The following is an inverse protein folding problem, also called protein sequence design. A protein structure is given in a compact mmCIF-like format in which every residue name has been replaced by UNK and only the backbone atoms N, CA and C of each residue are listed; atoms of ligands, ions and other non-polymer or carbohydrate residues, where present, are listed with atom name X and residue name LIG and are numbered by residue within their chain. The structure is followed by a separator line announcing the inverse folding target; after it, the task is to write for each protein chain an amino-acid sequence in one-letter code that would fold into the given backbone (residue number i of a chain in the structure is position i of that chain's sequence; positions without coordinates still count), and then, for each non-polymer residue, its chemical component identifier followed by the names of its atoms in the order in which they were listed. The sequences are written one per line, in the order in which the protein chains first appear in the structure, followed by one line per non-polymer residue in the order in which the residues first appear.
data_IF_641277204768
#
_entry.id   IF_641277204768
#
_cell.length_a   1.000
_cell.length_b   1.000
_cell.length_c   1.000
_cell.angle_alpha   90.00
_cell.angle_beta   90.00
_cell.angle_gamma   90.00
#
_symmetry.space_group_name_H-M   'P 1'
#
loop_
_entity.id
_entity.type
_entity.pdbx_description
1 polymer ?
#
# COMPACT_ATOMS: atom_id res chain seq x y z
N UNK A 1 -2.19 -49.75 -3.50
CA UNK A 1 -1.56 -49.17 -4.71
C UNK A 1 -2.81 -48.16 -5.15
N UNK A 2 -2.49 -46.54 -4.69
CA UNK A 2 -3.21 -45.55 -4.43
C UNK A 2 -2.74 -44.94 -5.72
N UNK A 3 -3.10 -44.83 -6.94
CA UNK A 3 -2.63 -44.05 -7.91
C UNK A 3 -2.87 -42.51 -7.31
N UNK A 4 -1.56 -41.57 -7.96
CA UNK A 4 -2.20 -39.85 -7.67
C UNK A 4 -3.01 -39.71 -8.96
N UNK A 5 -3.74 -39.20 -8.51
CA UNK A 5 -4.64 -37.90 -9.72
C UNK A 5 -4.17 -36.31 -10.07
N UNK A 6 -3.65 -36.44 -11.65
CA UNK A 6 -3.15 -35.40 -12.01
C UNK A 6 -3.35 -34.45 -11.51
N UNK A 7 -2.71 -33.56 -11.16
CA UNK A 7 -2.48 -31.98 -10.90
C UNK A 7 -3.43 -30.94 -12.24
N UNK A 8 -4.82 -30.85 -11.57
CA UNK A 8 -5.20 -29.61 -12.55
C UNK A 8 -4.49 -28.41 -12.01
N UNK A 9 -3.96 -27.89 -12.97
CA UNK A 9 -3.54 -26.49 -13.69
C UNK A 9 -4.97 -25.48 -13.68
N UNK A 10 -4.88 -24.78 -12.63
CA UNK A 10 -5.83 -24.01 -12.08
C UNK A 10 -5.75 -23.08 -13.48
N UNK A 11 -6.48 -22.58 -14.33
CA UNK A 11 -6.31 -21.63 -15.45
C UNK A 11 -6.88 -20.43 -14.56
N UNK A 12 -6.36 -19.29 -14.48
CA UNK A 12 -6.45 -17.90 -14.26
C UNK A 12 -7.80 -17.42 -15.19
N UNK A 13 -8.69 -17.31 -15.01
CA UNK A 13 -9.75 -16.73 -15.29
C UNK A 13 -9.52 -15.17 -14.38
N UNK A 14 -9.07 -14.15 -15.93
CA UNK A 14 -8.96 -12.75 -16.01
C UNK A 14 -10.17 -12.51 -16.12
N UNK A 15 -10.95 -11.81 -14.99
CA UNK A 15 -12.48 -11.23 -14.78
C UNK A 15 -12.96 -10.02 -15.24
N UNK A 16 -12.63 -9.92 -16.42
CA UNK A 16 -13.03 -8.65 -17.47
C UNK A 16 -14.52 -8.29 -16.60
N UNK A 17 -14.21 -6.89 -15.79
CA UNK A 17 -15.59 -6.67 -15.14
C UNK A 17 -16.70 -6.10 -16.17
N UNK A 18 -17.69 -6.53 -16.03
CA UNK A 18 -18.66 -6.62 -17.22
C UNK A 18 -19.67 -4.71 -16.88
N UNK A 19 -18.57 -4.10 -17.80
CA UNK A 19 -19.49 -2.55 -17.78
C UNK A 19 -20.63 -2.75 -18.28
N UNK A 20 -22.03 -2.15 -17.68
CA UNK A 20 -23.04 -1.72 -18.10
C UNK A 20 -23.61 -3.31 -18.71
N UNK A 21 -23.87 -4.29 -17.73
CA UNK A 21 -25.15 -5.15 -18.27
C UNK A 21 -26.75 -4.17 -17.38
N UNK A 22 -27.41 -4.45 -18.68
CA UNK A 22 -28.95 -3.66 -18.86
C UNK A 22 -29.73 -4.20 -17.73
N UNK A 23 -30.60 -4.43 -16.62
CA UNK A 23 -31.87 -4.70 -16.34
C UNK A 23 -32.63 -4.42 -16.82
N UNK A 24 -33.57 -5.67 -17.44
CA UNK A 24 -34.96 -5.18 -17.92
C UNK A 24 -36.46 -5.07 -16.59
N UNK A 25 -36.84 -4.49 -16.64
CA UNK A 25 -37.77 -3.29 -16.36
C UNK A 25 -38.56 -4.51 -15.19
N UNK A 26 -38.79 -4.35 -14.25
CA UNK A 26 -39.46 -4.86 -13.16
C UNK A 26 -40.31 -4.12 -12.55
N UNK A 27 -41.64 -4.82 -11.87
CA UNK A 27 -42.87 -3.56 -10.72
C UNK A 27 -42.74 -4.46 -9.24
N UNK A 28 -42.38 -3.37 -8.62
CA UNK A 28 -42.74 -4.18 -7.06
C UNK A 28 -43.49 -5.13 -6.97
N UNK A 29 -43.47 -6.06 -6.28
CA UNK A 29 -44.27 -7.83 -5.88
C UNK A 29 -44.42 -8.36 -7.57
N UNK A 30 -43.36 -8.47 -8.62
CA UNK A 30 -43.60 -8.90 -9.54
C UNK A 30 -42.83 -10.37 -9.61
N UNK A 31 -43.89 -11.49 -9.52
CA UNK A 31 -43.13 -12.88 -9.06
C UNK A 31 -42.38 -13.36 -10.29
N UNK A 32 -41.18 -13.58 -9.68
CA UNK A 32 -40.09 -14.29 -10.42
C UNK A 32 -39.69 -15.30 -10.68
N UNK A 33 -39.56 -16.18 -11.50
CA UNK A 33 -39.18 -17.68 -11.64
C UNK A 33 -37.88 -17.70 -11.19
N UNK A 34 -37.22 -18.75 -10.47
CA UNK A 34 -36.02 -19.30 -10.06
C UNK A 34 -35.62 -20.12 -11.28
N UNK A 35 -35.01 -19.80 -12.21
CA UNK A 35 -34.09 -20.43 -13.16
C UNK A 35 -33.27 -21.02 -13.23
N UNK A 36 -32.17 -21.12 -12.20
CA UNK A 36 -30.80 -22.12 -12.04
C UNK A 36 -30.94 -21.26 -10.27
N UNK A 37 -30.50 -22.59 -9.51
CA UNK A 37 -29.31 -21.79 -8.19
C UNK A 37 -28.22 -22.24 -8.60
N UNK A 38 -27.32 -21.94 -7.96
CA UNK A 38 -25.55 -22.42 -8.24
C UNK A 38 -24.86 -22.13 -6.88
N UNK A 39 -24.79 -22.87 -5.89
CA UNK A 39 -24.32 -22.44 -5.19
C UNK A 39 -22.86 -21.86 -5.53
N UNK A 40 -22.30 -20.75 -5.04
CA UNK A 40 -20.69 -20.37 -4.83
C UNK A 40 -20.06 -19.84 -3.69
N UNK A 41 -19.15 -20.70 -3.69
CA UNK A 41 -18.17 -20.71 -2.32
C UNK A 41 -17.02 -19.36 -2.74
N UNK A 42 -17.45 -18.49 -2.04
CA UNK A 42 -15.96 -17.16 -1.94
C UNK A 42 -15.69 -17.48 -1.14
N UNK A 43 -14.06 -17.62 -1.32
CA UNK A 43 -12.75 -17.31 -0.09
C UNK A 43 -12.29 -15.83 -0.44
N UNK A 44 -11.81 -15.08 1.20
CA UNK A 44 -11.43 -14.04 0.88
C UNK A 44 -9.98 -14.24 0.52
N UNK A 45 -9.63 -13.52 -0.35
CA UNK A 45 -8.40 -12.70 -0.67
C UNK A 45 -6.99 -12.51 0.25
N UNK A 46 -5.79 -13.29 0.69
CA UNK A 46 -4.69 -12.06 1.11
C UNK A 46 -4.70 -10.43 0.60
N UNK A 47 -4.70 -9.92 1.25
CA UNK A 47 -4.32 -8.68 0.89
C UNK A 47 -2.95 -8.31 0.36
N UNK A 48 -3.41 -7.78 -1.19
CA UNK A 48 -2.58 -8.11 -2.40
C UNK A 48 -1.10 -6.79 -1.72
N UNK A 49 0.33 -7.35 -2.00
CA UNK A 49 1.74 -6.56 -1.98
C UNK A 49 1.45 -5.54 -3.00
N UNK A 50 1.82 -4.30 -2.49
CA UNK A 50 2.17 -2.86 -3.00
C UNK A 50 3.12 -3.36 -4.43
N UNK A 51 2.46 -2.55 -5.21
CA UNK A 51 3.50 -2.90 -6.74
C UNK A 51 3.61 -1.17 -6.68
N UNK A 52 4.77 -0.66 -7.38
CA UNK A 52 5.58 0.84 -7.26
C UNK A 52 4.50 1.83 -6.86
N UNK A 53 3.49 1.80 -8.21
CA UNK A 53 2.36 2.79 -8.62
C UNK A 53 1.91 2.45 -7.35
N UNK A 54 1.07 1.58 -6.43
CA UNK A 54 0.11 1.44 -5.59
C UNK A 54 0.88 2.36 -4.17
N UNK A 55 2.54 2.20 -3.92
CA UNK A 55 3.09 2.37 -2.90
C UNK A 55 3.08 4.20 -3.30
N UNK A 56 3.44 4.18 -4.35
CA UNK A 56 3.49 5.60 -4.95
C UNK A 56 2.02 6.41 -4.62
N UNK A 57 1.30 6.01 -4.99
CA UNK A 57 -0.35 6.28 -4.62
C UNK A 57 -0.61 6.71 -3.29
N UNK A 58 -0.35 5.55 -1.79
CA UNK A 58 -0.24 5.19 -0.81
C UNK A 58 0.72 6.22 -0.17
N UNK A 59 1.45 6.79 -0.62
CA UNK A 59 2.68 7.59 0.00
C UNK A 59 1.68 9.21 -0.35
N UNK A 60 1.40 9.89 -1.27
CA UNK A 60 0.12 10.63 -1.62
C UNK A 60 -0.49 10.78 -0.71
N UNK A 61 -1.37 9.63 -0.26
CA UNK A 61 -3.06 9.67 -0.04
C UNK A 61 -2.55 10.00 1.58
N UNK A 62 -1.63 9.87 1.82
CA UNK A 62 -0.72 9.52 3.28
C UNK A 62 -0.22 11.25 4.10
N UNK A 63 0.36 12.15 2.74
CA UNK A 63 0.86 13.20 2.64
C UNK A 63 2.47 13.67 2.76
N UNK A 64 2.85 11.88 2.51
CA UNK A 64 4.22 11.69 3.11
C UNK A 64 5.12 11.52 1.73
N UNK A 65 5.87 13.11 1.41
CA UNK A 65 6.60 13.44 0.05
C UNK A 65 6.23 14.22 -0.74
N UNK A 66 6.86 14.14 -1.70
CA UNK A 66 6.47 15.15 -2.88
C UNK A 66 6.60 14.35 -4.36
N UNK A 67 5.75 15.01 -5.40
CA UNK A 67 6.33 14.28 -6.83
C UNK A 67 7.50 14.05 -7.00
N UNK A 68 8.68 15.48 -6.95
CA UNK A 68 9.99 14.84 -6.65
C UNK A 68 10.40 13.78 -6.29
N UNK A 69 10.26 13.40 -5.21
CA UNK A 69 10.79 12.47 -4.23
C UNK A 69 10.08 10.97 -4.45
N UNK A 70 8.64 10.66 -4.81
CA UNK A 70 8.75 9.22 -4.81
C UNK A 70 9.17 8.50 -5.47
N UNK A 71 9.79 8.84 -6.98
CA UNK A 71 10.70 8.10 -7.89
C UNK A 71 12.51 7.40 -6.43
N UNK A 72 12.81 8.63 -6.10
CA UNK A 72 13.96 8.41 -5.33
C UNK A 72 13.91 7.69 -3.86
N UNK A 73 12.83 7.95 -3.09
CA UNK A 73 12.45 6.69 -2.14
C UNK A 73 12.40 5.64 -2.57
N UNK A 74 11.55 5.10 -3.55
CA UNK A 74 11.50 3.84 -3.66
C UNK A 74 12.57 3.29 -4.97
N UNK A 75 13.21 4.10 -5.20
CA UNK A 75 14.85 3.53 -5.86
C UNK A 75 15.51 3.27 -4.47
N UNK A 76 15.46 4.01 -3.19
CA UNK A 76 16.80 4.22 -2.25
C UNK A 76 16.07 2.77 -0.77
N UNK A 77 15.13 2.55 -1.21
CA UNK A 77 14.71 1.51 -0.34
C UNK A 77 15.16 0.12 -0.53
N UNK A 78 14.69 0.24 -2.27
CA UNK A 78 15.49 -1.02 -3.25
C UNK A 78 17.23 -1.16 -2.49
N UNK A 79 17.69 -0.07 -3.04
CA UNK A 79 18.82 0.00 -3.07
C UNK A 79 19.62 -0.75 -1.74
N UNK A 80 19.11 -0.16 -1.01
CA UNK A 80 19.28 -0.41 0.60
C UNK A 80 18.94 -1.83 0.83
N UNK A 81 18.35 -2.46 0.50
CA UNK A 81 18.13 -3.68 0.29
C UNK A 81 16.50 -4.14 1.51
N UNK A 82 16.19 -2.73 1.60
CA UNK A 82 14.87 -3.23 2.13
C UNK A 82 13.54 -4.20 1.81
N UNK A 83 13.82 -3.98 0.41
CA UNK A 83 12.46 -4.34 0.05
C UNK A 83 13.36 -5.24 -1.15
N UNK A 84 12.29 -6.42 -1.80
CA UNK A 84 12.69 -6.92 -2.83
C UNK A 84 11.98 -7.05 -3.92
N UNK A 85 12.08 -7.37 -5.27
CA UNK A 85 10.66 -7.20 -6.39
C UNK A 85 10.66 -8.55 -6.40
N UNK A 86 9.83 -9.01 -6.11
CA UNK A 86 9.51 -10.58 -6.47
C UNK A 86 7.66 -10.20 -7.51
N UNK A 87 7.99 -10.99 -8.66
CA UNK A 87 6.70 -11.22 -9.73
C UNK A 87 5.96 -9.69 -10.18
N UNK A 88 6.86 -8.24 -10.13
CA UNK A 88 6.48 -6.72 -9.74
C UNK A 88 5.91 -6.23 -8.58
N UNK A 89 5.90 -7.28 -7.51
CA UNK A 89 5.18 -6.85 -6.26
C UNK A 89 6.71 -6.53 -5.40
N UNK A 90 6.17 -5.86 -4.54
CA UNK A 90 7.26 -4.89 -3.47
C UNK A 90 7.06 -6.14 -1.92
N UNK A 91 7.93 -6.93 -1.42
CA UNK A 91 8.17 -7.44 -0.39
C UNK A 91 9.01 -7.45 0.22
N UNK A 92 9.00 -6.95 1.59
CA UNK A 92 10.10 -6.49 2.72
C UNK A 92 10.90 -8.09 2.84
N UNK A 93 12.16 -7.35 2.81
CA UNK A 93 12.77 -8.31 3.40
C UNK A 93 13.41 -8.50 4.97
N UNK A 94 14.08 -9.37 5.14
CA UNK A 94 14.19 -9.80 7.00
C UNK A 94 14.90 -8.41 6.99
N UNK A 95 15.76 -7.95 6.81
CA UNK A 95 16.19 -6.70 7.08
C UNK A 95 15.38 -5.73 7.36
N UNK A 96 15.18 -5.49 5.69
CA UNK A 96 13.43 -4.49 6.32
C UNK A 96 12.22 -4.39 7.26
N UNK A 97 12.43 -5.46 7.88
CA UNK A 97 11.29 -6.24 9.05
C UNK A 97 12.48 -5.90 10.21
N UNK A 98 13.42 -6.44 10.71
CA UNK A 98 14.38 -5.99 11.61
C UNK A 98 14.09 -4.38 11.80
N UNK A 99 14.71 -3.74 10.83
CA UNK A 99 15.48 -1.97 10.86
C UNK A 99 14.19 -1.26 11.57
N UNK A 100 12.87 -1.95 10.44
CA UNK A 100 11.01 -1.38 11.07
C UNK A 100 11.13 -1.53 12.33
N UNK A 101 10.92 -3.03 12.80
CA UNK A 101 10.65 -3.12 14.51
C UNK A 101 11.72 -2.45 15.33
N UNK A 102 12.74 -2.25 15.41
CA UNK A 102 13.58 -1.51 16.11
C UNK A 102 13.27 -0.18 16.39
N UNK A 103 13.53 0.90 14.77
CA UNK A 103 12.86 1.96 14.74
C UNK A 103 11.28 2.27 15.71
N UNK A 104 10.51 1.28 15.03
CA UNK A 104 9.08 1.92 15.64
C UNK A 104 9.12 1.68 16.86
N UNK A 105 10.06 0.94 17.75
CA UNK A 105 9.80 0.33 19.27
C UNK A 105 10.68 1.13 19.52
N UNK A 106 12.10 1.76 19.14
CA UNK A 106 12.84 3.26 19.49
C UNK A 106 12.25 4.52 19.75
N UNK A 107 11.41 4.75 18.53
CA UNK A 107 11.25 6.06 18.00
C UNK A 107 9.66 6.12 17.75
N UNK A 108 8.84 5.65 18.45
CA UNK A 108 7.77 5.31 18.15
C UNK A 108 6.65 6.69 17.79
N UNK A 109 7.32 8.22 18.29
CA UNK A 109 6.72 9.35 18.19
C UNK A 109 6.97 10.17 16.49
N UNK A 110 8.37 9.72 16.22
CA UNK A 110 8.57 9.57 14.98
C UNK A 110 8.46 9.28 13.86
N UNK A 111 8.51 7.86 13.77
CA UNK A 111 8.37 6.92 13.39
C UNK A 111 7.06 6.84 12.20
N UNK A 112 6.31 7.54 12.94
CA UNK A 112 4.45 7.71 12.37
C UNK A 112 4.45 8.68 10.74
N UNK A 113 3.19 8.05 10.51
CA UNK A 113 3.55 8.59 9.02
C UNK A 113 2.60 10.15 9.33
N UNK A 114 2.17 10.45 9.95
CA UNK A 114 0.99 11.39 10.81
C UNK A 114 2.06 12.69 10.84
N UNK A 115 3.26 12.21 11.39
CA UNK A 115 3.92 12.93 11.85
C UNK A 115 5.32 13.63 10.81
N UNK A 116 5.39 12.38 10.11
CA UNK A 116 6.01 12.56 8.43
C UNK A 116 5.29 13.50 7.45
N UNK A 117 4.13 13.26 7.91
CA UNK A 117 3.07 14.03 6.56
C UNK A 117 3.17 15.46 7.52
N UNK A 118 2.90 16.08 9.08
CA UNK A 118 2.86 17.23 9.27
C UNK A 118 4.59 17.65 9.20
N UNK A 119 5.52 17.20 9.07
CA UNK A 119 6.73 18.15 8.37
C UNK A 119 6.83 18.27 7.31
N UNK A 120 6.45 17.81 6.55
CA UNK A 120 6.51 17.97 4.66
C UNK A 120 5.46 18.92 4.54
N UNK A 121 4.17 18.94 5.34
CA UNK A 121 3.46 19.72 4.88
C UNK A 121 2.99 21.40 5.65
N UNK A 122 4.42 21.35 6.56
CA UNK A 122 4.97 22.76 7.08
C UNK A 122 6.14 22.78 6.33
N UNK A 123 6.19 23.69 5.06
CA UNK A 123 7.14 24.02 4.18
C UNK A 123 8.22 24.82 4.70
N UNK A 124 9.45 24.78 4.50
CA UNK A 124 10.35 25.34 5.01
C UNK A 124 9.93 27.02 4.76
N UNK A 125 9.39 27.57 6.09
CA UNK A 125 8.77 28.36 6.67
C UNK A 125 10.76 28.78 6.74
N UNK A 126 11.53 29.32 5.50
CA UNK A 126 12.79 29.67 6.00
C UNK A 126 12.48 30.91 7.33
N UNK A 127 12.85 29.98 8.52
CA UNK A 127 13.28 30.84 9.50
C UNK A 127 13.75 32.15 9.00
N UNK A 128 12.86 33.14 9.10
CA UNK A 128 14.01 34.41 8.79
C UNK A 128 15.21 33.83 8.72
N UNK A 129 16.00 34.23 8.04
CA UNK A 129 17.73 33.87 8.44
C UNK A 129 17.95 35.32 9.19
N UNK A 130 17.91 35.58 10.19
CA UNK A 130 18.02 36.17 11.00
C UNK A 130 19.14 36.29 10.99
N UNK A 131 20.05 37.24 10.25
CA UNK A 131 21.25 37.47 10.00
C UNK A 131 21.84 38.20 11.55
N UNK A 132 21.60 36.97 12.73
CA UNK A 132 22.00 37.03 13.70
C UNK A 132 22.30 35.68 14.43
N UNK A 133 23.65 35.28 14.00
CA UNK A 133 23.88 33.91 14.47
C UNK A 133 23.60 33.57 15.93
N UNK A 134 22.80 32.88 17.00
CA UNK A 134 22.16 32.73 17.82
C UNK A 134 21.23 31.10 18.10
N UNK A 135 21.75 30.15 18.50
CA UNK A 135 21.01 28.71 19.17
C UNK A 135 19.62 28.58 18.65
N UNK A 136 19.03 27.69 17.56
CA UNK A 136 18.07 27.05 17.68
C UNK A 136 18.64 25.48 17.39
N UNK A 137 19.45 25.24 18.49
CA UNK A 137 20.09 23.61 18.28
C UNK A 137 19.89 23.14 20.19
N UNK A 138 18.59 23.28 20.59
CA UNK A 138 18.39 22.89 21.52
C UNK A 138 17.14 23.03 21.60
N UNK A 139 16.47 21.65 21.43
CA UNK A 139 14.92 21.65 21.53
C UNK A 139 13.96 20.02 21.56
N UNK A 140 14.90 18.94 20.75
CA UNK A 140 14.31 17.52 20.53
C UNK A 140 15.12 16.98 20.58
N UNK A 141 16.41 16.92 20.98
CA UNK A 141 17.39 15.45 21.70
C UNK A 141 17.86 15.52 22.84
N UNK A 142 16.65 15.01 23.53
CA UNK A 142 16.84 14.38 24.82
C UNK A 142 16.09 13.04 24.73
#
# INVERSE_FOLDING_TARGET
MVSPKRNEVVKRADEEAPTNKRLPRFKANELVQLLKLTPQQHFTKPLEPYTEALLIKALEQNGVGRPSAYTQTVATIKQRGYVAILNRKLAATALGKEVHQVLSTKLPGLFETTFTAGMEATPTRLLPVRKSGAIICNAEYR
#
